data_IF_429328877753
#
_entry.id   IF_429328877753
#
_cell.length_a   1.000
_cell.length_b   1.000
_cell.length_c   1.000
_cell.angle_alpha   90.00
_cell.angle_beta   90.00
_cell.angle_gamma   90.00
#
_symmetry.space_group_name_H-M   'P 1'
#
loop_
_entity.id
_entity.type
_entity.pdbx_description
1 polymer ?
#
# COMPACT_ATOMS: atom_id res chain seq x y z
N UNK A 1 5.68 31.83 0.86
CA UNK A 1 6.19 31.52 2.56
C UNK A 1 7.40 31.03 2.28
N UNK A 2 8.03 29.91 1.62
CA UNK A 2 9.47 29.43 1.43
C UNK A 2 10.23 30.35 1.56
N UNK A 3 11.51 29.89 2.44
CA UNK A 3 12.65 31.04 1.91
C UNK A 3 12.37 32.09 3.59
N UNK A 4 11.06 32.16 4.30
CA UNK A 4 10.99 32.77 5.54
C UNK A 4 12.06 32.18 6.33
N UNK A 5 12.47 33.54 7.46
CA UNK A 5 13.17 32.75 8.34
C UNK A 5 12.76 33.79 9.17
N UNK A 6 13.11 33.22 10.85
CA UNK A 6 12.67 33.70 11.65
C UNK A 6 14.12 32.77 12.83
N UNK A 7 14.89 34.51 12.68
CA UNK A 7 16.35 34.54 13.86
C UNK A 7 15.85 33.92 15.28
N UNK A 8 16.98 32.92 15.85
CA UNK A 8 16.73 32.73 17.30
C UNK A 8 16.98 33.76 17.77
N UNK A 9 16.35 34.11 18.97
CA UNK A 9 16.01 34.87 19.84
C UNK A 9 15.56 36.33 19.47
N UNK A 10 14.56 36.07 18.38
CA UNK A 10 14.21 37.66 17.71
C UNK A 10 12.71 37.48 17.27
N UNK A 11 12.03 36.35 17.61
CA UNK A 11 10.96 36.06 17.41
C UNK A 11 10.05 35.72 18.37
N UNK A 12 9.08 35.96 18.58
CA UNK A 12 7.76 35.29 19.70
C UNK A 12 7.39 34.19 19.55
N UNK A 13 6.82 32.93 20.76
CA UNK A 13 6.74 31.87 20.38
C UNK A 13 5.42 31.76 19.48
N UNK A 14 4.48 32.95 19.33
CA UNK A 14 3.43 33.11 18.75
C UNK A 14 4.07 33.01 17.01
N UNK A 15 4.60 33.64 17.06
CA UNK A 15 5.59 34.01 15.63
C UNK A 15 5.96 32.84 14.53
N UNK A 16 6.42 31.61 15.59
CA UNK A 16 6.53 30.19 15.20
C UNK A 16 5.72 29.62 15.47
N UNK A 17 4.72 29.50 16.47
CA UNK A 17 3.23 29.02 16.07
C UNK A 17 2.82 28.99 15.30
N UNK A 18 2.04 30.39 14.67
CA UNK A 18 1.58 30.66 13.00
C UNK A 18 2.40 30.10 12.08
N UNK A 19 3.62 30.49 12.10
CA UNK A 19 4.84 29.74 11.05
C UNK A 19 4.19 28.22 10.50
N UNK A 20 4.10 27.63 12.00
CA UNK A 20 4.21 26.11 11.90
C UNK A 20 3.02 25.96 11.84
N UNK A 21 1.79 26.41 11.64
CA UNK A 21 0.73 26.20 11.47
C UNK A 21 0.29 26.16 9.71
N UNK A 22 0.62 27.42 9.42
CA UNK A 22 0.71 27.45 8.29
C UNK A 22 1.41 26.50 7.29
N UNK A 23 3.05 26.20 7.92
CA UNK A 23 3.39 25.17 6.87
C UNK A 23 2.99 23.86 7.25
N UNK A 24 1.94 23.33 8.13
CA UNK A 24 1.17 22.01 8.14
C UNK A 24 0.07 22.48 7.31
N UNK A 25 -0.96 23.32 7.11
CA UNK A 25 -2.12 23.77 6.42
C UNK A 25 -1.37 23.81 5.07
N UNK A 26 -0.10 24.23 4.11
CA UNK A 26 0.15 23.95 2.94
C UNK A 26 0.57 22.63 2.72
N UNK A 27 1.00 21.29 3.73
CA UNK A 27 1.02 20.30 3.57
C UNK A 27 2.34 20.13 2.75
N UNK A 28 3.36 21.21 1.64
CA UNK A 28 4.43 20.76 1.26
C UNK A 28 5.28 21.24 2.29
N UNK A 29 5.44 22.13 3.32
CA UNK A 29 6.36 23.15 4.01
C UNK A 29 6.98 22.62 5.36
N UNK A 30 8.22 22.69 5.28
CA UNK A 30 8.12 22.61 7.03
C UNK A 30 9.48 23.69 7.58
N UNK A 31 9.19 23.04 8.92
CA UNK A 31 10.56 24.25 9.05
C UNK A 31 11.72 23.59 9.59
N UNK A 32 12.90 24.23 8.94
CA UNK A 32 13.85 23.45 9.15
C UNK A 32 15.38 24.50 9.85
N UNK A 33 15.90 23.70 11.38
CA UNK A 33 16.97 24.61 12.16
C UNK A 33 17.78 24.96 10.97
N UNK A 34 18.31 25.90 11.16
CA UNK A 34 19.87 26.37 10.41
C UNK A 34 20.70 26.81 11.60
N UNK A 35 20.55 26.67 12.48
CA UNK A 35 21.71 26.64 13.02
C UNK A 35 21.17 28.44 13.86
N UNK A 36 21.60 29.37 12.97
CA UNK A 36 20.89 30.58 13.93
C UNK A 36 19.97 31.15 13.70
N UNK A 37 19.06 30.53 13.04
CA UNK A 37 17.77 30.93 11.98
C UNK A 37 17.05 29.68 11.69
N UNK A 38 15.41 29.54 11.94
CA UNK A 38 15.04 28.70 11.39
C UNK A 38 14.21 29.11 9.63
N UNK A 39 13.93 28.19 9.02
CA UNK A 39 13.42 28.76 7.20
C UNK A 39 12.64 27.79 6.79
N UNK A 40 12.05 28.68 6.41
CA UNK A 40 10.69 27.30 5.73
C UNK A 40 11.19 27.08 3.92
N UNK A 41 11.14 25.71 4.50
CA UNK A 41 11.53 24.67 3.23
C UNK A 41 10.89 23.88 2.77
N UNK A 42 11.04 23.32 1.05
CA UNK A 42 9.62 22.49 0.67
C UNK A 42 10.13 21.07 1.90
N UNK A 43 9.46 20.15 1.94
CA UNK A 43 9.61 19.18 2.63
C UNK A 43 10.19 18.02 1.41
N UNK A 44 11.32 17.61 1.20
CA UNK A 44 11.98 16.33 0.39
C UNK A 44 11.30 15.66 -0.33
N UNK A 45 10.74 15.33 -1.26
CA UNK A 45 10.05 14.49 -1.97
C UNK A 45 10.72 13.05 -2.20
N UNK A 46 10.45 12.39 -0.98
CA UNK A 46 11.27 11.11 -1.66
C UNK A 46 10.68 10.46 -3.05
N UNK A 47 11.44 10.18 -4.03
CA UNK A 47 11.06 9.50 -4.92
C UNK A 47 11.26 7.74 -4.84
N UNK A 48 10.55 7.08 -4.66
CA UNK A 48 10.71 5.42 -4.52
C UNK A 48 11.72 4.94 -5.58
N UNK A 49 12.53 4.19 -4.44
CA UNK A 49 13.14 3.63 -6.09
C UNK A 49 12.41 2.40 -6.41
N UNK A 50 12.66 1.77 -7.28
CA UNK A 50 12.49 0.52 -8.13
C UNK A 50 11.83 -0.69 -6.66
N UNK A 51 12.79 -1.18 -6.03
CA UNK A 51 12.96 -1.84 -5.22
C UNK A 51 11.63 -1.69 -4.46
N UNK A 52 12.33 -0.12 -3.61
CA UNK A 52 10.72 0.31 -2.70
C UNK A 52 9.44 -0.14 -3.45
N UNK A 53 8.88 0.51 -4.59
CA UNK A 53 7.95 0.28 -4.89
C UNK A 53 7.70 -1.23 -5.41
N UNK A 54 8.42 -1.77 -5.41
CA UNK A 54 8.43 -3.39 -5.51
C UNK A 54 8.02 -4.02 -4.77
N UNK A 55 8.18 -3.66 -3.52
CA UNK A 55 8.30 -3.73 -1.82
C UNK A 55 6.55 -3.50 -1.34
N UNK A 56 6.45 -1.68 -1.45
CA UNK A 56 5.18 -1.52 -1.68
C UNK A 56 3.39 -2.37 -2.01
N UNK A 57 4.31 -2.56 -3.61
CA UNK A 57 2.85 -3.78 -4.25
C UNK A 57 2.89 -4.79 -3.57
N UNK A 58 3.76 -5.37 -3.52
CA UNK A 58 4.15 -7.10 -2.70
C UNK A 58 3.16 -6.76 -1.52
N UNK A 59 3.77 -5.92 -0.11
CA UNK A 59 2.97 -6.05 1.14
C UNK A 59 1.56 -5.37 0.63
N UNK A 60 0.73 -4.56 -0.40
CA UNK A 60 -0.74 -4.42 -0.55
C UNK A 60 -1.16 -5.39 -0.90
N UNK A 61 -0.66 -6.36 -1.82
CA UNK A 61 -1.43 -7.56 -2.34
C UNK A 61 -1.35 -8.54 -1.41
N UNK A 62 -0.38 -9.13 -0.70
CA UNK A 62 0.04 -9.52 0.88
C UNK A 62 -1.62 -9.14 1.57
N UNK A 63 -1.65 -8.30 1.70
CA UNK A 63 -2.39 -7.41 2.92
C UNK A 63 -3.72 -8.09 2.07
N UNK A 64 -4.07 -7.19 0.66
CA UNK A 64 -5.56 -7.70 0.18
C UNK A 64 -5.52 -9.08 0.43
N UNK A 65 -4.72 -10.28 0.18
CA UNK A 65 -4.83 -11.35 0.39
C UNK A 65 -5.61 -12.22 1.25
N UNK A 66 -4.55 -11.25 2.55
CA UNK A 66 -5.14 -11.68 4.19
C UNK A 66 -6.20 -11.21 4.25
N UNK A 67 -6.29 -9.85 4.35
CA UNK A 67 -7.76 -9.43 4.50
C UNK A 67 -9.14 -9.84 3.98
N UNK A 68 -9.03 -10.62 3.20
CA UNK A 68 -10.26 -11.47 2.16
C UNK A 68 -10.37 -12.16 3.07
N UNK A 69 -9.26 -13.16 3.31
CA UNK A 69 -9.16 -14.49 3.97
C UNK A 69 -9.87 -14.15 5.62
N UNK A 70 -9.16 -13.26 6.00
CA UNK A 70 -10.12 -12.85 7.44
C UNK A 70 -11.36 -12.68 7.58
N UNK A 71 -11.96 -12.08 6.54
CA UNK A 71 -13.30 -12.05 6.64
C UNK A 71 -14.35 -13.36 6.26
N UNK A 72 -13.69 -14.18 6.14
CA UNK A 72 -13.91 -15.52 6.64
C UNK A 72 -13.59 -15.99 7.60
N UNK A 73 -13.28 -15.64 8.47
CA UNK A 73 -12.40 -15.92 10.13
C UNK A 73 -11.14 -16.60 9.95
N UNK A 74 -10.71 -16.95 9.01
CA UNK A 74 -9.38 -17.24 9.08
C UNK A 74 -8.09 -15.89 9.08
N UNK A 75 -6.95 -16.52 9.55
CA UNK A 75 -6.25 -15.81 10.52
C UNK A 75 -5.12 -14.70 8.98
N UNK A 76 -5.15 -15.75 7.96
CA UNK A 76 -3.93 -15.25 6.72
C UNK A 76 -4.59 -16.01 5.80
N UNK A 77 -4.15 -15.43 4.78
CA UNK A 77 -4.27 -16.50 3.26
C UNK A 77 -3.72 -17.74 3.43
N UNK A 78 -2.71 -17.93 4.44
CA UNK A 78 -1.78 -19.22 4.25
C UNK A 78 -2.63 -19.79 5.48
N UNK A 79 -3.26 -18.78 6.18
CA UNK A 79 -4.39 -20.58 7.26
C UNK A 79 -5.13 -20.93 6.25
N UNK A 80 -5.99 -19.68 5.05
CA UNK A 80 -7.08 -19.99 4.49
C UNK A 80 -7.09 -21.17 3.89
N UNK A 81 -5.63 -21.76 3.08
CA UNK A 81 -5.10 -22.36 2.31
C UNK A 81 -4.64 -23.93 2.55
N UNK A 82 -4.48 -23.64 3.99
CA UNK A 82 -3.72 -25.05 4.87
C UNK A 82 -5.36 -25.57 5.27
N UNK A 83 -6.42 -25.59 4.77
CA UNK A 83 -7.46 -26.51 5.12
C UNK A 83 -7.65 -27.12 3.53
N UNK A 84 -6.84 -27.29 2.71
CA UNK A 84 -7.48 -27.87 1.55
C UNK A 84 -7.94 -29.43 0.92
N UNK A 85 -7.58 -29.91 2.71
CA UNK A 85 -7.42 -31.25 2.72
C UNK A 85 -8.39 -31.22 3.72
N UNK A 86 -9.25 -30.63 4.50
CA UNK A 86 -10.14 -30.34 5.74
C UNK A 86 -11.03 -31.84 5.15
N UNK A 87 -11.36 -32.27 6.44
CA UNK A 87 -12.67 -33.20 6.36
C UNK A 87 -13.81 -32.47 7.04
N UNK A 88 -13.78 -31.16 6.98
CA UNK A 88 -14.61 -29.89 7.00
C UNK A 88 -14.90 -29.50 5.77
N UNK A 89 -16.26 -29.94 4.75
CA UNK A 89 -16.46 -29.91 3.68
C UNK A 89 -16.03 -28.55 3.50
N UNK A 90 -16.65 -27.04 4.32
CA UNK A 90 -16.99 -25.90 4.06
C UNK A 90 -15.50 -25.28 4.25
N UNK A 91 -14.83 -25.77 5.14
CA UNK A 91 -13.54 -25.34 5.34
C UNK A 91 -12.50 -25.53 3.97
N UNK A 92 -12.95 -27.21 3.56
CA UNK A 92 -12.46 -28.15 2.13
C UNK A 92 -12.33 -26.71 1.06
N UNK A 93 -13.51 -26.46 0.72
CA UNK A 93 -14.31 -26.14 -0.27
C UNK A 93 -13.33 -24.46 -0.32
N UNK A 94 -13.50 -23.61 0.96
CA UNK A 94 -13.17 -22.06 1.15
C UNK A 94 -11.41 -22.19 1.06
N UNK A 95 -11.08 -22.91 0.98
CA UNK A 95 -9.82 -22.87 1.02
C UNK A 95 -9.19 -23.38 -0.44
N UNK A 96 -10.06 -24.12 -1.34
CA UNK A 96 -10.02 -24.38 -2.28
C UNK A 96 -9.90 -22.96 -3.31
N UNK A 97 -11.31 -22.19 -2.83
CA UNK A 97 -11.53 -21.28 -3.07
C UNK A 97 -10.40 -19.88 -3.30
N UNK A 98 -9.89 -20.23 -1.56
CA UNK A 98 -8.57 -19.19 -1.76
C UNK A 98 -7.47 -19.83 -2.42
N UNK A 99 -7.14 -20.68 -2.75
CA UNK A 99 -5.92 -20.78 -3.53
C UNK A 99 -6.31 -20.57 -5.10
N UNK A 100 -7.36 -21.12 -5.49
CA UNK A 100 -7.29 -20.46 -7.13
C UNK A 100 -7.57 -19.28 -6.89
N UNK A 101 -8.09 -17.95 -6.40
CA UNK A 101 -7.94 -17.13 -5.95
C UNK A 101 -7.01 -16.17 -6.31
N UNK A 102 -6.11 -16.51 -5.16
CA UNK A 102 -4.49 -16.10 -5.01
C UNK A 102 -3.72 -16.12 -6.24
N UNK A 103 -3.81 -17.79 -7.16
CA UNK A 103 -3.13 -17.84 -8.18
C UNK A 103 -3.27 -16.93 -9.14
N UNK A 104 -5.04 -16.53 -9.40
CA UNK A 104 -5.29 -15.24 -10.40
C UNK A 104 -4.75 -13.88 -10.38
N UNK A 105 -4.69 -13.78 -8.44
CA UNK A 105 -3.98 -12.39 -8.48
C UNK A 105 -2.70 -12.45 -8.76
N UNK A 106 -1.78 -12.96 -8.28
CA UNK A 106 -0.59 -12.87 -8.77
C UNK A 106 -0.28 -12.79 -9.95
N UNK A 107 -0.77 -14.16 -10.52
CA UNK A 107 -1.20 -14.20 -12.22
C UNK A 107 -1.10 -12.91 -12.98
N UNK A 108 -2.22 -11.83 -12.68
CA UNK A 108 -2.48 -10.64 -12.83
C UNK A 108 -1.80 -9.91 -12.46
N UNK A 109 -0.80 -10.11 -11.03
CA UNK A 109 -0.02 -9.16 -10.78
C UNK A 109 1.25 -8.71 -11.69
N UNK A 110 1.83 -9.97 -12.26
CA UNK A 110 2.72 -10.38 -13.08
C UNK A 110 2.40 -9.42 -14.34
N UNK A 111 1.51 -9.99 -14.95
CA UNK A 111 0.57 -9.06 -16.28
C UNK A 111 1.05 -7.40 -16.44
N UNK A 112 0.34 -7.31 -15.04
CA UNK A 112 0.52 -5.93 -15.04
C UNK A 112 2.09 -5.30 -14.83
N UNK A 113 2.78 -6.36 -13.95
CA UNK A 113 4.40 -6.14 -13.75
C UNK A 113 4.65 -5.91 -15.80
N UNK A 114 4.77 -7.07 -16.03
CA UNK A 114 5.40 -7.10 -17.70
C UNK A 114 5.11 -5.86 -18.47
N UNK A 115 3.76 -5.41 -18.43
CA UNK A 115 3.00 -4.41 -18.80
C UNK A 115 3.80 -2.82 -18.75
N UNK A 116 3.60 -2.78 -17.41
CA UNK A 116 5.01 -1.72 -16.88
C UNK A 116 6.14 -1.70 -17.46
N UNK A 117 6.97 -3.17 -17.53
CA UNK A 117 8.41 -3.01 -18.17
C UNK A 117 8.53 -3.01 -19.19
N UNK A 118 7.48 -3.55 -20.43
CA UNK A 118 7.16 -3.55 -21.36
C UNK A 118 7.25 -1.71 -22.11
N UNK A 119 6.54 -1.11 -21.56
CA UNK A 119 6.38 0.43 -21.38
C UNK A 119 5.16 0.86 -22.24
N UNK A 120 4.18 -0.42 -21.69
CA UNK A 120 3.00 -0.66 -22.36
C UNK A 120 1.73 0.17 -21.37
N UNK A 121 2.15 0.85 -19.84
CA UNK A 121 1.43 1.08 -19.57
C UNK A 121 2.46 1.61 -18.34
N UNK A 122 2.06 2.87 -17.48
CA UNK A 122 2.42 3.99 -16.41
C UNK A 122 2.26 2.69 -15.12
N UNK A 123 3.27 2.70 -14.21
CA UNK A 123 3.13 2.35 -12.79
C UNK A 123 2.08 2.80 -12.55
N UNK A 124 1.01 1.48 -11.87
CA UNK A 124 -0.36 2.50 -11.43
C UNK A 124 0.00 2.26 -9.27
N UNK A 125 -0.82 3.31 -9.29
CA UNK A 125 -1.02 3.95 -7.93
C UNK A 125 -1.22 2.01 -7.15
N UNK A 126 -1.24 1.86 -5.74
CA UNK A 126 -1.65 0.89 -5.28
C UNK A 126 -3.22 0.67 -5.22
N UNK A 127 -3.65 1.73 -5.49
CA UNK A 127 -5.32 1.57 -5.14
C UNK A 127 -5.46 1.33 -6.09
N UNK A 128 -5.46 1.58 -7.60
CA UNK A 128 -5.39 1.20 -9.04
C UNK A 128 -5.25 0.01 -9.26
N UNK A 129 -3.76 -0.50 -8.89
CA UNK A 129 -3.34 -1.87 -8.90
C UNK A 129 -4.36 -3.00 -7.83
N UNK A 130 -5.43 -2.64 -6.57
CA UNK A 130 -6.05 -3.70 -6.00
C UNK A 130 -7.10 -3.32 -6.71
N UNK A 131 -7.73 -2.36 -7.41
CA UNK A 131 -8.55 -2.31 -8.28
C UNK A 131 -8.92 -3.26 -9.50
N UNK A 132 -8.17 -3.60 -10.04
CA UNK A 132 -7.39 -3.88 -11.64
C UNK A 132 -7.42 -5.28 -10.97
N UNK A 133 -7.26 -5.91 -9.85
CA UNK A 133 -7.41 -7.59 -8.92
C UNK A 133 -8.35 -8.20 -9.29
N UNK A 134 -8.61 -9.39 -9.46
CA UNK A 134 -10.07 -10.12 -9.51
C UNK A 134 -10.40 -10.33 -8.19
N UNK A 135 -11.46 -10.40 -7.82
CA UNK A 135 -12.41 -10.64 -6.71
C UNK A 135 -12.53 -12.29 -6.54
N UNK A 136 -12.67 -12.87 -5.34
CA UNK A 136 -12.70 -14.41 -4.74
C UNK A 136 -14.30 -14.85 -4.99
N UNK A 137 -13.98 -15.53 -5.98
CA UNK A 137 -15.48 -16.25 -5.45
C UNK A 137 -15.43 -17.68 -4.71
N UNK A 138 -16.32 -17.39 -3.25
CA UNK A 138 -15.77 -18.46 -2.54
C UNK A 138 -16.94 -19.63 -2.86
N UNK A 139 -17.23 -20.10 -3.98
CA UNK A 139 -18.07 -21.04 -4.22
C UNK A 139 -16.77 -21.83 -5.33
N UNK A 140 -15.81 -21.06 -6.13
CA UNK A 140 -14.89 -21.59 -6.78
C UNK A 140 -13.96 -22.36 -6.06
N UNK A 141 -14.56 -23.90 -6.98
CA UNK A 141 -13.53 -25.27 -5.90
C UNK A 141 -13.24 -25.79 -7.36
N UNK A 142 -11.65 -26.12 -7.45
CA UNK A 142 -11.27 -27.21 -8.05
C UNK A 142 -12.04 -28.33 -8.11
N UNK A 143 -12.08 -28.97 -7.21
CA UNK A 143 -12.79 -30.15 -6.76
C UNK A 143 -13.88 -30.47 -7.87
N UNK A 144 -15.07 -29.61 -8.07
CA UNK A 144 -15.86 -29.42 -8.74
C UNK A 144 -15.68 -30.16 -10.05
N UNK A 145 -14.37 -29.49 -10.29
CA UNK A 145 -13.84 -29.99 -11.87
C UNK A 145 -13.03 -31.59 -11.89
N UNK A 146 -13.08 -32.76 -10.84
CA UNK A 146 -12.59 -33.41 -11.16
C UNK A 146 -13.98 -34.96 -10.85
#
# INVERSE_FOLDING_TARGET
MIGTKLYKGKYTNKEYADLAVACNQAGNLTIEDKGEYYEVVEIPVHIPTHEELKKMFTDAIQNYLDTTAQSRRYDNIFTAISYVNSTDETFAREAHACLVWRDKVWRKCYEILDAVEAGEREIPTVEELIAELPTIDWNDSVMELI
#
